data_IF_433405833495
#
_entry.id   IF_433405833495
#
_cell.length_a   1.000
_cell.length_b   1.000
_cell.length_c   1.000
_cell.angle_alpha   90.00
_cell.angle_beta   90.00
_cell.angle_gamma   90.00
#
_symmetry.space_group_name_H-M   'P 1'
#
loop_
_entity.id
_entity.type
_entity.pdbx_description
1 polymer ?
#
# COMPACT_ATOMS: atom_id res chain seq x y z
N UNK A 1 13.34 4.05 -10.80
CA UNK A 1 12.94 4.37 -12.08
C UNK A 1 12.80 3.30 -12.80
N UNK A 2 11.36 2.49 -12.33
CA UNK A 2 10.80 1.40 -13.49
C UNK A 2 10.77 2.31 -14.83
N UNK A 3 11.02 1.44 -16.02
CA UNK A 3 10.96 2.07 -17.35
C UNK A 3 9.98 2.12 -17.61
N UNK A 4 9.57 3.48 -18.00
CA UNK A 4 8.00 3.50 -19.23
C UNK A 4 7.48 2.12 -20.14
N UNK A 5 7.93 1.64 -20.43
CA UNK A 5 7.70 0.47 -21.67
C UNK A 5 7.45 -0.54 -20.39
N UNK A 6 7.52 -1.30 -19.05
CA UNK A 6 6.98 -1.87 -18.32
C UNK A 6 5.43 -2.18 -18.01
N UNK A 7 4.66 -1.21 -18.07
CA UNK A 7 3.66 -0.94 -17.39
C UNK A 7 2.55 -1.40 -18.54
N UNK A 8 2.66 -1.04 -19.90
CA UNK A 8 1.51 -1.35 -20.91
C UNK A 8 1.55 -3.03 -20.93
N UNK A 9 2.60 -3.85 -21.02
CA UNK A 9 2.70 -4.81 -20.88
C UNK A 9 1.68 -5.85 -19.68
N UNK A 10 2.32 -5.80 -18.68
CA UNK A 10 1.79 -5.19 -16.99
C UNK A 10 -0.11 -5.31 -17.45
N UNK A 11 -0.75 -3.58 -17.64
CA UNK A 11 -2.00 -3.42 -17.98
C UNK A 11 -2.40 -4.54 -19.25
N UNK A 12 -1.85 -4.45 -20.26
CA UNK A 12 -2.58 -5.75 -21.13
C UNK A 12 -2.88 -7.28 -20.27
N UNK A 13 -1.88 -7.89 -19.52
CA UNK A 13 -1.81 -8.75 -18.67
C UNK A 13 -3.20 -8.75 -17.68
N UNK A 14 -3.32 -7.76 -16.95
CA UNK A 14 -4.16 -7.67 -15.93
C UNK A 14 -5.91 -7.85 -16.89
N UNK A 15 -5.78 -6.93 -17.89
CA UNK A 15 -7.41 -6.50 -18.20
C UNK A 15 -7.64 -8.21 -18.73
N UNK A 16 -6.67 -8.94 -19.77
CA UNK A 16 -6.87 -10.51 -20.68
C UNK A 16 -7.21 -11.03 -18.90
N UNK A 17 -6.51 -11.07 -18.21
CA UNK A 17 -6.95 -12.06 -16.83
C UNK A 17 -8.33 -11.47 -16.05
N UNK A 18 -9.07 -10.49 -16.13
CA UNK A 18 -10.02 -9.77 -15.93
C UNK A 18 -11.01 -10.67 -16.64
N UNK A 19 -10.63 -10.14 -17.95
CA UNK A 19 -11.48 -10.84 -19.04
C UNK A 19 -11.58 -12.51 -19.43
N UNK A 20 -10.56 -13.10 -18.67
CA UNK A 20 -10.62 -14.66 -18.38
C UNK A 20 -11.58 -14.73 -17.25
N UNK A 21 -11.37 -14.19 -16.27
CA UNK A 21 -12.46 -14.48 -14.52
C UNK A 21 -14.19 -14.19 -15.56
N UNK A 22 -14.22 -13.51 -16.33
CA UNK A 22 -15.64 -13.14 -16.85
C UNK A 22 -16.49 -14.44 -17.72
N UNK A 23 -15.19 -14.58 -18.67
CA UNK A 23 -15.25 -15.61 -19.75
C UNK A 23 -15.57 -16.96 -18.75
N UNK A 24 -15.33 -17.39 -17.30
CA UNK A 24 -15.26 -18.29 -16.66
C UNK A 24 -16.48 -18.27 -15.89
N UNK A 25 -16.64 -17.06 -15.46
CA UNK A 25 -18.09 -17.06 -14.80
C UNK A 25 -18.73 -15.59 -15.07
N UNK A 26 -19.59 -16.01 -16.27
CA UNK A 26 -20.52 -15.24 -16.92
C UNK A 26 -21.54 -14.49 -16.31
N UNK A 27 -21.82 -13.44 -16.72
CA UNK A 27 -23.02 -13.02 -16.02
C UNK A 27 -22.58 -12.07 -14.73
N UNK A 28 -21.32 -12.43 -13.99
CA UNK A 28 -21.40 -11.56 -12.87
C UNK A 28 -21.73 -12.64 -11.61
N UNK A 29 -21.61 -13.97 -12.33
CA UNK A 29 -22.16 -15.15 -10.97
C UNK A 29 -20.96 -15.62 -10.32
N UNK A 30 -20.14 -14.73 -10.01
CA UNK A 30 -19.32 -14.58 -9.25
C UNK A 30 -19.12 -15.23 -8.20
N UNK A 31 -18.34 -16.25 -8.22
CA UNK A 31 -18.19 -16.83 -5.89
C UNK A 31 -17.49 -15.49 -5.12
N UNK A 32 -17.17 -15.40 -4.18
CA UNK A 32 -16.71 -14.78 -3.08
C UNK A 32 -15.50 -14.71 -3.41
N UNK A 33 -14.35 -15.79 -3.74
CA UNK A 33 -13.04 -15.81 -4.12
C UNK A 33 -12.84 -15.26 -5.26
N UNK A 34 -13.63 -15.36 -6.35
CA UNK A 34 -13.39 -14.91 -7.92
C UNK A 34 -13.84 -13.13 -7.95
N UNK A 35 -14.65 -12.87 -6.56
CA UNK A 35 -14.75 -11.82 -6.59
C UNK A 35 -13.93 -11.03 -5.84
N UNK A 36 -12.67 -11.33 -4.65
CA UNK A 36 -11.51 -11.01 -4.46
C UNK A 36 -10.33 -11.11 -5.52
N UNK A 37 -10.43 -11.97 -6.42
CA UNK A 37 -9.23 -11.80 -7.38
C UNK A 37 -9.63 -10.88 -8.58
N UNK A 38 -10.77 -10.91 -8.82
CA UNK A 38 -11.08 -9.45 -9.27
C UNK A 38 -10.71 -8.29 -9.01
N UNK A 39 -11.29 -8.01 -7.51
CA UNK A 39 -10.66 -7.29 -6.71
C UNK A 39 -9.87 -6.17 -6.93
N UNK A 40 -8.87 -7.85 -6.22
CA UNK A 40 -7.01 -7.04 -6.31
C UNK A 40 -6.42 -7.21 -7.94
N UNK A 41 -7.06 -7.52 -8.81
CA UNK A 41 -6.74 -7.14 -10.21
C UNK A 41 -7.25 -5.63 -10.48
N UNK A 42 -8.08 -5.66 -10.29
CA UNK A 42 -8.65 -4.15 -10.24
C UNK A 42 -7.45 -3.18 -8.84
N UNK A 43 -7.02 -3.30 -8.18
CA UNK A 43 -6.35 -2.37 -7.28
C UNK A 43 -4.90 -2.56 -8.36
N UNK A 44 -3.92 -3.59 -8.68
CA UNK A 44 -2.99 -3.41 -9.23
C UNK A 44 -3.33 -2.59 -10.54
N UNK A 45 -4.14 -2.37 -10.98
CA UNK A 45 -4.97 -1.29 -12.42
C UNK A 45 -4.40 0.06 -11.72
N UNK A 46 -5.26 0.17 -10.49
CA UNK A 46 -4.95 0.94 -9.93
C UNK A 46 -3.44 2.05 -9.78
N UNK A 47 -2.54 0.99 -9.28
CA UNK A 47 -1.34 1.28 -9.15
C UNK A 47 -0.55 1.24 -10.79
N UNK A 48 -1.24 0.90 -11.51
CA UNK A 48 -0.61 1.18 -12.81
C UNK A 48 -0.88 2.74 -13.47
N UNK A 49 -2.26 2.87 -13.34
CA UNK A 49 -2.58 3.93 -13.44
C UNK A 49 -2.36 5.55 -12.78
N UNK A 50 -1.39 5.14 -11.42
CA UNK A 50 -1.00 6.13 -10.70
C UNK A 50 0.76 6.60 -10.89
N UNK A 51 1.33 5.24 -11.67
CA UNK A 51 2.46 5.57 -12.08
C UNK A 51 2.82 5.56 -13.42
N UNK A 52 1.76 5.86 -13.87
CA UNK A 52 1.39 6.76 -15.01
C UNK A 52 0.75 8.15 -14.91
N UNK A 53 0.67 8.72 -13.62
CA UNK A 53 0.28 9.74 -13.47
C UNK A 53 -0.83 10.41 -13.97
N UNK A 54 -1.53 9.08 -13.94
CA UNK A 54 -3.44 9.39 -14.60
C UNK A 54 -4.41 9.35 -13.10
N UNK A 55 -4.57 10.32 -12.82
CA UNK A 55 -5.54 10.68 -11.28
C UNK A 55 -7.00 9.74 -11.59
N UNK A 56 -7.52 10.36 -12.85
CA UNK A 56 -8.91 9.78 -13.24
C UNK A 56 -9.01 8.34 -13.62
N UNK A 57 -7.89 7.67 -14.17
CA UNK A 57 -7.81 6.26 -13.95
C UNK A 57 -7.41 5.55 -12.57
N UNK A 58 -6.81 6.14 -11.72
CA UNK A 58 -7.06 5.54 -10.60
C UNK A 58 -7.81 5.78 -9.60
N UNK A 59 -8.89 6.65 -9.86
CA UNK A 59 -10.48 6.99 -9.60
C UNK A 59 -11.33 6.32 -9.37
N UNK A 60 -11.50 5.40 -10.49
CA UNK A 60 -12.27 4.99 -11.88
C UNK A 60 -11.93 2.92 -10.93
N UNK A 61 -10.62 3.03 -11.40
CA UNK A 61 -10.55 1.15 -10.82
C UNK A 61 -10.33 1.60 -9.10
N UNK A 62 -10.63 2.32 -8.10
CA UNK A 62 -10.67 2.56 -6.93
C UNK A 62 -12.24 2.34 -6.56
N UNK A 63 -12.95 3.13 -7.72
CA UNK A 63 -14.97 3.28 -7.23
C UNK A 63 -15.19 1.71 -8.01
N UNK A 64 -14.69 0.83 -8.98
CA UNK A 64 -15.04 -0.17 -9.34
C UNK A 64 -14.61 -0.95 -8.03
N UNK A 65 -13.41 -1.28 -7.39
CA UNK A 65 -12.77 -1.93 -6.61
C UNK A 65 -13.94 -1.92 -5.37
N UNK A 66 -14.35 -0.86 -5.12
CA UNK A 66 -15.70 -0.84 -3.96
C UNK A 66 -16.92 -1.33 -4.67
N UNK A 67 -16.98 -1.60 -5.41
CA UNK A 67 -18.41 -1.97 -6.27
C UNK A 67 -17.97 -3.46 -6.03
N UNK A 68 -17.49 -4.10 -6.57
CA UNK A 68 -16.87 -4.89 -6.42
C UNK A 68 -16.81 -6.14 -4.85
N UNK A 69 -16.50 -4.89 -3.63
CA UNK A 69 -16.06 -5.49 -2.65
C UNK A 69 -17.67 -4.96 -1.82
N UNK A 70 -18.68 -4.47 -2.20
CA UNK A 70 -20.03 -4.13 -2.10
C UNK A 70 -20.49 -5.73 -2.11
N UNK A 71 -20.52 -6.14 -3.63
CA UNK A 71 -21.20 -7.51 -4.31
C UNK A 71 -20.34 -8.38 -3.13
N UNK A 72 -19.47 -8.95 -2.45
CA UNK A 72 -18.17 -9.71 -1.65
C UNK A 72 -18.68 -9.24 -0.25
N UNK A 73 -20.13 -8.37 0.30
CA UNK A 73 -20.62 -8.36 1.04
C UNK A 73 -19.84 -7.52 2.15
N UNK A 74 -18.48 -6.63 1.67
CA UNK A 74 -18.00 -5.93 2.18
C UNK A 74 -17.26 -6.09 3.36
N UNK A 75 -16.51 -7.33 3.27
CA UNK A 75 -15.74 -7.72 4.10
C UNK A 75 -14.22 -7.92 3.75
N UNK A 76 -13.42 -8.42 4.43
CA UNK A 76 -11.84 -8.35 3.36
C UNK A 76 -12.09 -10.15 3.90
N UNK A 77 -11.22 -10.52 2.69
CA UNK A 77 -11.03 -12.23 1.90
C UNK A 77 -9.81 -12.10 2.09
N UNK A 78 -9.31 -13.67 2.48
CA UNK A 78 -8.25 -14.40 2.18
C UNK A 78 -7.55 -15.07 1.26
N UNK A 79 -8.70 -15.23 -0.17
CA UNK A 79 -9.00 -15.72 -1.21
C UNK A 79 -7.47 -16.12 -1.88
N UNK A 80 -7.14 -16.73 -2.13
CA UNK A 80 -5.89 -17.21 -2.93
C UNK A 80 -4.08 -16.71 -2.46
N UNK A 81 -4.49 -15.80 -1.17
CA UNK A 81 -3.74 -14.93 -0.54
C UNK A 81 -3.47 -12.69 -1.23
N UNK A 82 -4.60 -13.30 -2.39
CA UNK A 82 -4.63 -12.40 -2.62
C UNK A 82 -5.24 -10.96 -1.67
N UNK A 83 -5.55 -11.13 -0.65
CA UNK A 83 -6.28 -9.85 0.36
C UNK A 83 -7.23 -8.96 -0.23
N UNK A 84 -8.32 -9.10 -0.31
CA UNK A 84 -9.08 -7.95 -1.24
C UNK A 84 -10.68 -7.50 0.07
N UNK A 85 -10.40 -6.66 -0.16
CA UNK A 85 -11.75 -5.87 0.84
C UNK A 85 -11.59 -4.49 0.75
N UNK A 86 -12.88 -3.76 1.56
CA UNK A 86 -12.42 -2.24 2.52
C UNK A 86 -10.95 -1.96 2.78
N UNK A 87 -10.62 -2.88 3.45
CA UNK A 87 -8.90 -2.61 4.06
C UNK A 87 -8.08 -2.39 3.16
N UNK A 88 -7.88 -3.28 2.39
CA UNK A 88 -6.94 -3.54 1.23
C UNK A 88 -6.90 -2.55 0.31
N UNK A 89 -8.73 -2.11 0.00
CA UNK A 89 -8.95 -0.85 -1.00
C UNK A 89 -8.16 1.06 -0.43
N UNK A 90 -8.70 0.75 0.51
CA UNK A 90 -7.83 1.80 1.54
C UNK A 90 -6.12 2.40 1.18
N UNK A 91 -5.49 0.64 1.63
CA UNK A 91 -4.04 0.48 1.38
C UNK A 91 -3.27 1.06 -0.05
N UNK A 92 -4.50 0.87 -1.09
CA UNK A 92 -3.92 0.82 -2.30
C UNK A 92 -4.26 2.54 -2.69
N UNK A 93 -5.61 3.02 -1.94
CA UNK A 93 -5.38 4.29 -2.43
C UNK A 93 -4.39 5.60 -1.48
N UNK A 94 -4.20 4.75 -0.30
CA UNK A 94 -3.09 5.85 0.07
C UNK A 94 -1.41 5.26 -0.73
N UNK A 95 -1.37 4.33 -1.05
CA UNK A 95 -0.36 3.89 -2.11
C UNK A 95 -0.40 4.60 -3.21
N UNK A 96 -1.33 4.83 -3.72
CA UNK A 96 -1.36 5.64 -5.20
C UNK A 96 -1.19 7.04 -4.82
N UNK A 97 -1.35 8.15 -4.16
CA UNK A 97 -1.17 8.96 -3.53
C UNK A 97 0.04 9.03 -3.52
N UNK A 98 0.63 8.33 -2.48
CA UNK A 98 2.20 8.68 -2.27
C UNK A 98 3.17 8.11 -3.93
N UNK A 99 2.28 7.13 -4.55
CA UNK A 99 3.74 7.20 -5.89
C UNK A 99 3.22 8.10 -6.92
N UNK A 100 2.37 9.41 -6.53
CA UNK A 100 2.46 10.31 -7.43
C UNK A 100 2.74 11.73 -6.70
N UNK A 101 3.37 11.36 -5.55
CA UNK A 101 4.26 12.11 -5.08
C UNK A 101 3.10 13.12 -3.81
N UNK A 102 1.93 13.03 -3.72
CA UNK A 102 0.93 13.74 -2.88
C UNK A 102 1.03 13.13 -1.70
N UNK A 103 1.90 13.14 -0.89
CA UNK A 103 2.61 12.69 0.79
C UNK A 103 0.84 13.03 1.20
N UNK A 104 0.91 14.86 0.78
CA UNK A 104 -0.34 15.22 2.18
C UNK A 104 -2.01 14.88 2.01
N UNK A 105 -1.78 14.73 0.83
CA UNK A 105 -3.43 14.41 0.62
C UNK A 105 -4.07 12.55 0.85
N UNK A 106 -2.25 12.32 1.06
CA UNK A 106 -2.39 10.57 1.28
C UNK A 106 -2.36 10.60 3.35
N UNK A 107 -1.51 11.42 3.97
CA UNK A 107 -2.25 11.80 5.17
C UNK A 107 -2.82 12.38 5.55
N UNK A 108 -3.83 12.88 4.83
CA UNK A 108 -4.90 13.52 4.93
C UNK A 108 -6.21 12.60 5.20
N UNK A 109 -6.05 11.43 3.76
CA UNK A 109 -6.96 10.50 4.19
C UNK A 109 -6.95 9.37 5.21
N UNK A 110 -6.00 8.94 5.96
CA UNK A 110 -5.82 8.66 6.59
C UNK A 110 -6.50 9.23 8.35
N UNK A 111 -5.78 10.33 8.36
CA UNK A 111 -6.92 11.09 9.35
C UNK A 111 -8.28 11.24 9.19
N UNK A 112 -8.75 11.25 7.99
CA UNK A 112 -10.58 11.48 7.32
C UNK A 112 -10.89 9.82 7.86
N UNK A 113 -10.10 8.71 7.63
CA UNK A 113 -11.10 7.27 8.06
C UNK A 113 -10.76 6.77 9.49
N UNK A 114 -9.99 7.98 10.07
CA UNK A 114 -10.41 7.27 11.60
C UNK A 114 -10.98 7.44 12.92
N UNK A 115 -11.35 6.47 12.80
CA UNK A 115 -12.79 6.34 14.07
C UNK A 115 -12.17 6.85 15.76
N UNK A 116 -11.02 7.45 15.67
CA UNK A 116 -10.01 7.72 16.76
C UNK A 116 -10.01 9.57 16.71
N UNK A 117 -10.12 10.20 17.11
CA UNK A 117 -10.26 11.76 17.01
C UNK A 117 -8.67 11.75 17.76
N UNK A 118 -7.85 12.70 16.46
CA UNK A 118 -6.28 12.93 16.48
C UNK A 118 -5.36 11.93 16.79
N UNK A 119 -5.73 10.70 15.66
CA UNK A 119 -5.72 9.29 15.43
C UNK A 119 -5.39 9.05 13.97
N UNK A 120 -4.52 9.02 13.39
CA UNK A 120 -4.43 8.36 11.47
C UNK A 120 -5.49 6.72 11.82
N UNK A 121 -5.70 6.35 10.55
CA UNK A 121 -6.13 5.42 10.24
C UNK A 121 -5.28 3.90 9.72
N UNK A 122 -5.26 3.09 10.30
CA UNK A 122 -4.75 2.13 10.36
C UNK A 122 -4.59 0.71 9.73
N UNK A 123 -4.20 -0.06 9.30
CA UNK A 123 -5.06 -1.49 8.76
C UNK A 123 -5.39 -2.21 10.47
N UNK A 124 -6.84 -2.89 10.32
CA UNK A 124 -6.84 -3.77 11.71
C UNK A 124 -5.91 -4.81 11.91
N UNK A 125 -6.12 -5.17 12.96
CA UNK A 125 -4.36 -6.16 13.30
C UNK A 125 -5.24 -7.73 13.07
N UNK A 126 -5.74 -7.71 12.55
CA UNK A 126 -5.98 -9.23 11.79
C UNK A 126 -5.69 -9.15 10.05
N UNK A 127 -5.32 -8.20 9.85
CA UNK A 127 -4.98 -7.66 7.95
C UNK A 127 -3.52 -8.81 8.15
N UNK A 128 -3.18 -9.25 7.10
CA UNK A 128 -1.90 -10.26 6.78
C UNK A 128 -0.65 -8.96 6.59
N UNK A 129 0.25 -10.05 7.49
CA UNK A 129 1.39 -8.94 8.28
C UNK A 129 2.05 -7.97 6.55
N UNK A 130 2.19 -8.92 5.88
CA UNK A 130 2.90 -8.27 4.73
C UNK A 130 2.19 -7.15 4.11
N UNK A 131 0.66 -7.06 4.17
CA UNK A 131 0.13 -5.84 3.40
C UNK A 131 0.20 -4.75 4.70
N UNK A 132 -0.08 -5.76 5.80
CA UNK A 132 0.49 -4.42 6.96
C UNK A 132 1.66 -3.37 7.10
N UNK A 133 2.60 -4.11 6.69
CA UNK A 133 3.83 -3.58 6.91
C UNK A 133 4.44 -2.97 5.30
N UNK A 134 4.14 -2.73 4.55
CA UNK A 134 3.83 -2.31 3.21
C UNK A 134 3.21 -0.86 3.57
N UNK A 135 2.25 -0.72 4.17
CA UNK A 135 1.33 0.32 4.51
C UNK A 135 1.84 0.92 5.16
N UNK A 136 2.33 0.95 6.32
CA UNK A 136 3.38 1.36 7.29
C UNK A 136 4.43 2.16 6.68
N UNK A 137 5.02 0.72 5.67
CA UNK A 137 6.36 1.40 5.41
C UNK A 137 6.24 2.69 3.80
N UNK A 138 4.96 2.95 3.24
CA UNK A 138 4.53 3.45 2.51
C UNK A 138 4.42 5.09 3.18
N UNK A 139 3.38 5.17 4.10
CA UNK A 139 3.40 5.83 5.32
C UNK A 139 4.43 6.86 6.22
N UNK A 140 5.40 5.69 6.36
CA UNK A 140 6.42 6.78 7.11
C UNK A 140 7.09 7.16 5.79
N UNK A 141 7.33 6.75 4.91
CA UNK A 141 7.88 7.73 4.06
C UNK A 141 7.16 8.82 3.03
N UNK A 142 6.28 8.98 3.21
CA UNK A 142 5.30 10.38 3.12
C UNK A 142 5.40 11.20 4.17
N UNK A 143 5.05 10.56 5.37
CA UNK A 143 5.59 11.49 7.01
C UNK A 143 6.60 11.97 6.54
N UNK A 144 7.82 11.16 6.20
CA UNK A 144 9.27 11.84 6.11
C UNK A 144 9.07 13.06 5.13
N UNK A 145 8.21 12.88 3.98
CA UNK A 145 8.78 13.96 2.72
C UNK A 145 7.64 15.35 3.25
N UNK A 146 6.87 15.20 4.26
CA UNK A 146 6.46 16.15 4.81
C UNK A 146 7.18 16.68 6.06
N UNK A 147 8.08 15.89 6.53
CA UNK A 147 8.94 16.50 7.41
C UNK A 147 8.67 16.01 8.90
N UNK A 148 7.73 15.42 9.19
CA UNK A 148 7.47 14.32 10.05
C UNK A 148 8.17 12.92 10.30
N UNK A 149 9.64 13.60 11.25
CA UNK A 149 10.93 12.07 11.28
C UNK A 149 10.35 11.57 12.01
N UNK A 150 9.58 11.80 13.46
CA UNK A 150 9.48 10.63 14.85
C UNK A 150 8.28 9.71 14.43
N UNK A 151 7.07 10.58 13.46
CA UNK A 151 6.05 9.70 13.00
C UNK A 151 6.55 8.49 12.09
N UNK A 152 7.40 9.28 11.15
CA UNK A 152 7.75 8.43 9.55
C UNK A 152 8.92 7.27 10.58
N UNK A 153 9.83 7.07 11.76
CA UNK A 153 10.53 6.77 12.02
C UNK A 153 9.15 5.46 13.46
N UNK A 154 8.10 5.84 13.71
CA UNK A 154 7.40 5.42 14.48
C UNK A 154 6.63 4.41 13.65
N UNK A 155 6.17 4.55 12.54
CA UNK A 155 6.08 3.69 11.32
C UNK A 155 6.23 2.36 10.90
N UNK A 156 7.92 3.06 10.68
CA UNK A 156 8.92 2.11 10.58
C UNK A 156 8.80 0.60 11.26
N UNK A 157 8.60 1.12 13.15
CA UNK A 157 8.89 0.31 13.48
C UNK A 157 7.60 -0.56 13.93
N UNK A 158 6.11 0.07 13.33
CA UNK A 158 5.56 -0.91 13.51
C UNK A 158 5.39 -1.86 12.05
N UNK A 159 5.62 -1.39 10.98
CA UNK A 159 6.22 -2.24 9.77
C UNK A 159 7.00 -3.40 10.42
N UNK A 160 8.15 -2.98 11.05
CA UNK A 160 8.84 -4.33 11.61
C UNK A 160 8.30 -5.24 12.56
N UNK A 161 7.32 -4.46 13.66
CA UNK A 161 6.23 -5.53 14.48
C UNK A 161 5.40 -6.32 13.51
N UNK A 162 5.06 -5.57 12.55
CA UNK A 162 3.54 -6.50 11.46
C UNK A 162 4.65 -7.63 10.46
N UNK A 163 5.72 -7.31 9.44
CA UNK A 163 6.44 -8.80 8.97
C UNK A 163 7.72 -7.81 9.02
N UNK A 164 8.73 -8.54 10.04
CA UNK A 164 10.16 -7.97 9.94
C UNK A 164 10.83 -8.46 8.51
N UNK A 165 10.58 -9.82 8.42
CA UNK A 165 11.43 -10.22 6.99
C UNK A 165 11.47 -9.16 5.57
N UNK A 166 10.08 -8.92 5.52
CA UNK A 166 9.16 -8.06 4.78
C UNK A 166 10.14 -6.65 5.06
N UNK A 167 9.74 -6.27 5.92
CA UNK A 167 10.75 -4.50 6.04
C UNK A 167 11.86 -4.46 6.17
N UNK A 168 12.82 -5.18 6.64
CA UNK A 168 14.32 -5.67 6.62
C UNK A 168 14.71 -5.36 5.31
N UNK A 169 14.18 -6.36 4.31
CA UNK A 169 14.95 -5.95 2.78
C UNK A 169 13.57 -5.42 2.14
N UNK A 170 12.67 -4.82 2.44
CA UNK A 170 12.47 -3.67 1.41
C UNK A 170 13.06 -2.34 1.34
N UNK A 171 13.21 -2.06 0.00
CA UNK A 171 13.91 -0.86 -0.44
C UNK A 171 13.57 0.61 -0.12
N UNK A 172 12.48 0.92 0.28
CA UNK A 172 11.82 2.21 0.97
C UNK A 172 12.38 2.14 2.17
N UNK A 173 12.43 0.92 3.11
CA UNK A 173 12.76 1.31 4.99
C UNK A 173 14.15 1.67 4.81
N UNK A 174 14.94 1.22 3.98
CA UNK A 174 16.36 1.67 3.70
C UNK A 174 16.70 2.96 3.35
N UNK A 175 16.44 3.40 2.38
CA UNK A 175 16.20 4.80 2.05
C UNK A 175 15.96 5.71 2.99
N UNK A 176 14.26 5.55 3.57
CA UNK A 176 13.77 6.92 4.82
C UNK A 176 14.17 6.45 5.98
N UNK A 177 15.34 4.98 6.32
CA UNK A 177 16.15 4.95 7.38
C UNK A 177 17.38 5.35 7.10
N UNK A 178 17.56 5.58 5.87
CA UNK A 178 19.25 6.40 5.57
C UNK A 178 18.60 7.60 5.71
N UNK A 179 17.59 8.28 5.35
CA UNK A 179 17.36 9.94 5.29
C UNK A 179 17.34 10.23 6.71
N UNK A 180 16.55 9.88 7.57
CA UNK A 180 16.21 10.00 9.07
C UNK A 180 17.46 10.18 9.50
N UNK A 181 18.77 8.76 9.52
CA UNK A 181 20.40 9.17 10.34
C UNK A 181 20.75 10.04 9.88
N UNK A 182 20.49 10.81 8.72
CA UNK A 182 21.43 11.74 7.98
C UNK A 182 21.13 13.30 8.51
N UNK A 183 19.58 13.22 8.78
CA UNK A 183 19.14 14.08 9.45
C UNK A 183 18.95 14.68 10.19
N UNK A 184 19.52 13.83 11.30
CA UNK A 184 19.85 14.52 13.06
C UNK A 184 21.70 13.70 13.26
N UNK A 185 21.84 14.50 14.00
CA UNK A 185 23.00 14.65 14.38
C UNK A 185 23.65 13.97 15.01
N UNK A 186 22.49 13.75 16.00
CA UNK A 186 22.97 12.68 17.25
C UNK A 186 21.47 11.77 17.38
N UNK A 187 21.58 10.86 16.38
CA UNK A 187 20.06 10.26 16.20
C UNK A 187 20.31 8.90 17.71
N UNK A 188 18.97 8.68 17.98
CA UNK A 188 18.63 7.77 18.97
C UNK A 188 19.35 6.38 18.98
N UNK A 189 19.63 5.57 20.09
CA UNK A 189 20.15 4.62 19.95
C UNK A 189 19.35 3.14 19.37
N UNK A 190 17.78 3.70 19.50
CA UNK A 190 16.99 2.84 18.53
C UNK A 190 17.31 2.92 17.25
N UNK A 191 16.71 4.29 17.02
CA UNK A 191 16.83 5.00 15.20
C UNK A 191 18.28 4.24 14.97
N UNK A 192 19.46 4.09 15.70
CA UNK A 192 20.43 3.74 14.82
C UNK A 192 20.78 1.58 14.81
N UNK A 193 20.09 1.26 15.69
CA UNK A 193 20.15 0.17 16.12
C UNK A 193 19.06 -0.63 14.93
N UNK A 194 18.15 0.37 14.73
CA UNK A 194 17.23 0.07 13.43
C UNK A 194 17.89 0.05 11.65
N UNK A 195 18.62 1.22 11.61
CA UNK A 195 19.33 1.49 10.61
C UNK A 195 20.09 0.06 10.42
N UNK A 196 20.92 -0.34 11.23
CA UNK A 196 21.71 -1.50 11.28
C UNK A 196 21.44 -2.45 10.89
N UNK A 197 19.73 -2.92 11.63
CA UNK A 197 19.20 -4.10 11.45
C UNK A 197 18.59 -4.25 10.29
N UNK A 198 18.29 -2.90 9.43
CA UNK A 198 17.37 -2.48 8.25
C UNK A 198 19.05 -3.02 6.95
N UNK A 199 19.92 -3.11 7.60
CA UNK A 199 21.31 -3.53 6.62
C UNK A 199 21.54 -2.07 5.71
N UNK A 200 21.85 -0.77 6.61
CA UNK A 200 22.26 0.36 6.60
C UNK A 200 23.29 0.41 7.65
N UNK A 201 24.90 0.65 7.47
CA UNK A 201 25.69 1.19 8.29
C UNK A 201 25.98 2.48 8.01
N UNK A 202 26.28 3.50 8.88
CA UNK A 202 26.68 4.90 8.68
C UNK A 202 28.23 5.03 8.72
N UNK A 203 28.93 4.48 7.71
CA UNK A 203 30.54 4.59 7.83
C UNK A 203 30.91 6.20 8.13
#
# INVERSE_FOLDING_TARGET
>A
MLRQGAYISARHKLLALRAELERLQPERSYTDDALAVDGALLLKLAVLESRENNPDGVDDYLREAESVARLAGNRDSLAYEMSFGPTNIRIHEVHTLIDVGDAGQALARLTQWSTTPGQEWAPPASTVGERSSHHFIDVASAKLAVGDRAGAFTDLRRARKAAPNHTRFHPSVRETSAALLRMDAHPSNELASFGRWAGFTTT
#
